data_IF_029612029833
#
_entry.id   IF_029612029833
#
_cell.length_a   1.000
_cell.length_b   1.000
_cell.length_c   1.000
_cell.angle_alpha   90.00
_cell.angle_beta   90.00
_cell.angle_gamma   90.00
#
_symmetry.space_group_name_H-M   'P 1'
#
loop_
_entity.id
_entity.type
_entity.pdbx_description
1 polymer ?
#
# COMPACT_ATOMS: atom_id res chain seq x y z
N UNK A 1 2.54 4.83 -10.33
CA UNK A 1 1.83 3.87 -10.91
C UNK A 1 2.03 3.19 -11.97
N UNK A 2 1.88 2.16 -12.51
CA UNK A 2 2.75 1.40 -14.20
C UNK A 2 1.17 1.58 -14.98
N UNK A 3 0.35 0.44 -13.99
CA UNK A 3 -1.40 0.29 -15.14
C UNK A 3 -2.20 0.28 -14.15
N UNK A 4 -3.04 0.88 -14.71
CA UNK A 4 -4.65 0.60 -13.76
C UNK A 4 -5.55 1.07 -14.77
N UNK A 5 -6.15 -0.49 -14.70
CA UNK A 5 -7.24 -0.56 -16.09
C UNK A 5 -8.71 -0.81 -15.00
N UNK A 6 -8.52 -0.85 -13.77
CA UNK A 6 -9.75 -0.99 -12.41
C UNK A 6 -10.68 0.28 -12.75
N UNK A 7 -11.65 0.28 -12.48
CA UNK A 7 -13.04 1.24 -12.41
C UNK A 7 -12.56 2.06 -10.97
N UNK A 8 -11.74 1.93 -10.43
CA UNK A 8 -11.19 3.28 -9.33
C UNK A 8 -10.34 4.29 -9.97
N UNK A 9 -10.23 5.28 -9.83
CA UNK A 9 -9.37 6.28 -9.96
C UNK A 9 -8.12 6.37 -9.87
N UNK A 10 -7.17 6.56 -10.49
CA UNK A 10 -5.87 6.53 -9.95
C UNK A 10 -5.16 7.05 -8.69
N UNK A 11 -5.84 8.10 -8.60
CA UNK A 11 -6.02 9.40 -7.25
C UNK A 11 -6.14 9.23 -5.94
N UNK A 12 -7.62 8.38 -6.58
CA UNK A 12 -8.24 7.41 -4.93
C UNK A 12 -7.83 6.36 -5.17
N UNK A 13 -6.99 5.27 -5.46
CA UNK A 13 -6.24 4.10 -5.46
C UNK A 13 -5.19 4.53 -4.56
N UNK A 14 -4.58 5.28 -5.02
CA UNK A 14 -2.91 5.31 -4.10
C UNK A 14 -3.59 6.28 -3.01
N UNK A 15 -4.49 6.99 -2.85
CA UNK A 15 -4.95 7.67 -1.45
C UNK A 15 -5.16 6.54 -0.42
N UNK A 16 -6.20 5.67 -0.95
CA UNK A 16 -6.31 4.31 -0.45
C UNK A 16 -4.95 3.28 0.26
N UNK A 17 -4.36 3.17 -0.97
CA UNK A 17 -2.69 2.36 -0.57
C UNK A 17 -1.94 3.24 0.83
N UNK A 18 -2.24 4.67 0.63
CA UNK A 18 -1.40 5.37 1.70
C UNK A 18 -2.02 5.24 2.72
N UNK A 19 -3.04 4.60 3.07
CA UNK A 19 -3.66 4.53 4.06
C UNK A 19 -3.80 3.33 5.13
N UNK A 20 -2.83 2.46 4.29
CA UNK A 20 -3.15 0.97 4.51
C UNK A 20 -1.53 0.84 5.54
N UNK A 21 -1.94 0.40 6.78
CA UNK A 21 -0.76 0.37 8.14
C UNK A 21 0.10 -1.06 8.02
N UNK A 22 1.23 -0.09 8.05
CA UNK A 22 2.39 -0.93 7.22
C UNK A 22 3.17 -1.66 8.92
N UNK A 23 3.42 -3.04 8.41
CA UNK A 23 4.23 -3.36 10.09
C UNK A 23 5.78 -3.01 9.86
N UNK A 24 5.91 -2.10 10.25
CA UNK A 24 7.21 -1.85 10.34
C UNK A 24 7.51 -1.03 11.46
N UNK A 25 9.08 -1.76 12.66
CA UNK A 25 9.40 -0.41 13.07
C UNK A 25 10.32 1.03 12.65
N UNK A 26 9.20 1.91 13.10
CA UNK A 26 9.82 3.03 12.17
C UNK A 26 11.51 3.37 13.16
N UNK A 27 11.72 2.74 14.38
CA UNK A 27 12.83 3.31 14.72
C UNK A 27 14.06 3.21 14.03
N UNK A 28 13.87 1.97 13.05
CA UNK A 28 15.20 1.47 12.36
C UNK A 28 15.29 2.26 11.23
N UNK A 29 14.70 3.30 10.53
CA UNK A 29 14.28 4.11 9.66
C UNK A 29 14.92 5.73 9.88
N UNK A 30 15.54 6.23 9.00
CA UNK A 30 15.80 7.57 9.47
C UNK A 30 14.58 8.52 8.28
N UNK A 31 14.10 9.38 9.05
CA UNK A 31 13.18 10.61 8.46
C UNK A 31 14.07 11.45 6.84
N UNK A 32 13.02 10.82 6.37
CA UNK A 32 13.48 11.73 4.93
C UNK A 32 14.16 13.27 4.42
N UNK A 33 15.07 13.03 3.79
CA UNK A 33 15.92 14.33 3.41
C UNK A 33 14.96 15.83 2.99
N UNK A 34 14.07 15.05 2.30
CA UNK A 34 13.32 15.97 1.22
C UNK A 34 12.12 15.69 1.41
N UNK A 35 11.17 16.11 1.13
CA UNK A 35 9.65 15.84 0.82
C UNK A 35 9.36 15.40 -0.89
N UNK A 36 9.31 14.12 -0.72
CA UNK A 36 9.14 13.27 -2.56
C UNK A 36 8.25 14.24 -2.94
N UNK A 37 8.54 14.95 -3.44
CA UNK A 37 8.01 16.25 -4.58
C UNK A 37 7.59 14.93 -5.73
N UNK A 38 6.54 14.20 -5.99
CA UNK A 38 6.17 13.84 -7.45
C UNK A 38 6.11 14.98 -8.66
N UNK A 39 6.61 16.12 -8.48
CA UNK A 39 6.80 16.86 -9.60
C UNK A 39 7.85 18.11 -9.02
N UNK A 40 8.98 17.56 -10.21
CA UNK A 40 10.60 18.32 -10.15
C UNK A 40 9.81 20.11 -10.27
N UNK A 41 10.81 20.67 -9.39
CA UNK A 41 10.94 22.20 -9.65
C UNK A 41 10.67 23.06 -10.81
N UNK A 42 10.75 22.22 -11.84
CA UNK A 42 10.15 22.74 -13.08
C UNK A 42 8.65 22.25 -13.62
N UNK A 43 7.74 21.81 -12.70
CA UNK A 43 6.22 21.28 -13.00
C UNK A 43 6.08 20.24 -13.74
N UNK A 44 7.18 19.40 -13.83
CA UNK A 44 7.63 18.07 -14.42
C UNK A 44 7.29 16.59 -13.94
N UNK A 45 6.64 15.70 -14.38
CA UNK A 45 6.33 14.27 -13.51
C UNK A 45 7.55 13.78 -13.96
N UNK A 46 8.42 13.36 -12.42
CA UNK A 46 10.26 13.11 -12.48
C UNK A 46 9.93 11.76 -13.76
N UNK A 47 10.83 11.89 -14.51
CA UNK A 47 10.91 10.72 -15.57
C UNK A 47 11.42 9.73 -15.27
N UNK A 48 12.22 9.88 -14.12
CA UNK A 48 12.95 8.16 -13.49
C UNK A 48 12.31 8.26 -12.12
N UNK A 49 12.15 6.40 -11.96
CA UNK A 49 11.67 6.37 -10.56
C UNK A 49 12.42 6.64 -9.70
N UNK A 50 12.72 6.98 -8.51
CA UNK A 50 14.00 7.21 -7.78
C UNK A 50 14.01 5.91 -6.80
N UNK A 51 15.32 5.93 -7.25
CA UNK A 51 15.87 4.56 -6.55
C UNK A 51 15.83 4.42 -4.67
N UNK A 52 15.03 3.87 -3.88
CA UNK A 52 14.77 4.43 -2.82
C UNK A 52 15.94 3.77 -2.32
N UNK A 53 16.11 4.61 -0.82
CA UNK A 53 17.36 4.64 0.13
C UNK A 53 16.78 4.04 1.25
N UNK A 54 17.61 2.50 1.07
CA UNK A 54 17.80 1.46 1.80
C UNK A 54 17.60 2.00 3.58
N UNK A 55 17.99 2.84 3.96
CA UNK A 55 18.34 3.56 5.30
C UNK A 55 17.24 4.50 5.74
N UNK A 56 16.03 4.81 4.64
CA UNK A 56 15.01 5.29 4.74
C UNK A 56 13.36 4.46 4.15
N UNK A 57 13.57 4.02 3.01
CA UNK A 57 12.49 3.80 2.22
C UNK A 57 12.14 2.29 2.15
N UNK A 58 11.05 1.66 2.30
CA UNK A 58 10.16 0.84 1.94
C UNK A 58 9.66 0.46 0.33
N UNK A 59 9.99 -0.39 -0.07
CA UNK A 59 9.13 -0.70 -1.33
C UNK A 59 8.44 -2.34 -1.13
N UNK A 60 7.13 -1.51 -1.61
CA UNK A 60 5.86 -2.61 -1.49
C UNK A 60 5.53 -2.31 -3.34
N UNK A 61 4.98 -3.58 -3.78
CA UNK A 61 4.88 -3.85 -5.07
C UNK A 61 3.41 -4.60 -5.34
N UNK A 62 2.78 -4.30 -6.13
CA UNK A 62 1.45 -4.66 -6.40
C UNK A 62 1.35 -5.02 -7.66
N UNK A 63 1.15 -6.29 -8.13
CA UNK A 63 0.80 -6.55 -9.85
C UNK A 63 -0.44 -7.81 -9.30
N UNK A 64 -1.58 -6.97 -10.09
CA UNK A 64 -3.13 -8.37 -10.14
C UNK A 64 -3.19 -7.93 -11.12
N UNK A 65 -3.70 -8.89 -12.02
CA UNK A 65 -4.35 -9.72 -12.66
C UNK A 65 -5.89 -9.87 -12.36
N UNK A 66 -7.12 -9.66 -12.73
CA UNK A 66 -7.83 -10.90 -12.49
C UNK A 66 -8.98 -11.20 -14.08
N UNK A 67 -8.64 -13.10 -14.03
CA UNK A 67 -8.98 -13.41 -14.93
C UNK A 67 -10.62 -14.36 -14.59
N UNK A 68 -11.41 -14.95 -15.16
CA UNK A 68 -12.54 -15.69 -15.17
C UNK A 68 -11.52 -17.20 -14.89
N UNK A 69 -12.13 -17.60 -13.52
CA UNK A 69 -11.85 -19.11 -13.62
C UNK A 69 -12.52 -19.56 -14.37
N UNK A 70 -12.18 -20.96 -15.14
CA UNK A 70 -12.45 -22.13 -16.14
C UNK A 70 -13.20 -23.05 -15.39
N UNK A 71 -12.50 -23.19 -14.06
CA UNK A 71 -13.42 -24.34 -12.91
C UNK A 71 -14.81 -24.07 -12.22
N UNK A 72 -15.18 -22.83 -12.37
CA UNK A 72 -16.50 -22.07 -11.31
C UNK A 72 -17.69 -23.15 -12.06
N UNK A 73 -18.36 -23.36 -11.01
CA UNK A 73 -20.14 -23.33 -11.18
C UNK A 73 -20.26 -22.68 -12.11
N UNK A 74 -21.21 -23.57 -12.77
CA UNK A 74 -22.05 -22.83 -13.63
C UNK A 74 -23.70 -22.06 -13.37
N UNK A 75 -23.52 -22.35 -12.00
CA UNK A 75 -25.04 -21.75 -11.12
C UNK A 75 -24.05 -20.59 -10.25
N UNK A 76 -22.98 -20.61 -10.34
CA UNK A 76 -22.22 -19.72 -9.26
C UNK A 76 -22.78 -18.31 -9.40
N UNK A 77 -23.24 -17.62 -7.97
CA UNK A 77 -23.30 -16.26 -8.35
C UNK A 77 -22.57 -15.35 -7.49
N UNK A 78 -22.35 -15.95 -6.87
CA UNK A 78 -21.02 -15.41 -6.19
C UNK A 78 -19.54 -14.85 -6.96
N UNK A 79 -19.22 -13.78 -7.37
CA UNK A 79 -17.84 -13.27 -7.51
C UNK A 79 -16.49 -13.56 -7.75
N UNK A 80 -16.49 -14.28 -6.32
CA UNK A 80 -15.63 -14.49 -5.58
C UNK A 80 -15.12 -16.10 -6.29
N UNK A 81 -16.30 -16.91 -6.90
CA UNK A 81 -16.01 -18.30 -7.16
C UNK A 81 -15.74 -18.29 -8.56
N UNK A 82 -16.67 -17.62 -9.34
CA UNK A 82 -16.46 -16.72 -10.23
C UNK A 82 -15.19 -16.55 -11.19
N UNK A 83 -14.68 -15.67 -10.49
CA UNK A 83 -13.50 -14.38 -11.07
C UNK A 83 -12.28 -15.00 -10.16
N UNK A 84 -10.93 -15.46 -10.73
CA UNK A 84 -9.91 -15.21 -9.99
C UNK A 84 -9.12 -13.52 -9.62
N UNK A 85 -8.91 -13.39 -8.14
CA UNK A 85 -8.32 -11.97 -8.22
C UNK A 85 -9.69 -11.00 -7.92
N UNK A 86 -10.96 -11.55 -8.61
CA UNK A 86 -11.69 -10.14 -8.40
C UNK A 86 -12.31 -9.03 -6.87
N UNK A 87 -11.28 -9.86 -5.74
CA UNK A 87 -11.48 -9.01 -4.63
C UNK A 87 -9.90 -8.60 -4.60
N UNK A 88 -9.09 -7.47 -4.60
CA UNK A 88 -7.78 -7.33 -4.42
C UNK A 88 -7.36 -6.52 -2.73
N UNK A 89 -6.94 -7.27 -1.67
CA UNK A 89 -6.84 -7.02 -0.60
C UNK A 89 -5.34 -6.76 -0.03
N UNK A 90 -4.94 -6.28 0.74
CA UNK A 90 -4.06 -5.78 1.12
C UNK A 90 -2.33 -6.72 1.65
N UNK A 91 -3.09 -8.12 1.55
CA UNK A 91 -2.54 -9.49 1.22
C UNK A 91 -1.27 -9.51 -0.03
N UNK A 92 -2.08 -9.04 -1.05
CA UNK A 92 -1.71 -8.39 -2.18
C UNK A 92 -0.35 -8.05 -2.47
N UNK A 93 0.38 -6.96 -1.64
CA UNK A 93 1.27 -6.33 -1.60
C UNK A 93 2.41 -7.15 -1.03
N UNK A 94 3.91 -7.60 -1.61
CA UNK A 94 5.00 -7.89 -1.77
C UNK A 94 6.05 -7.01 -1.46
N UNK A 95 6.69 -7.20 -0.37
CA UNK A 95 7.95 -6.26 0.15
C UNK A 95 8.91 -6.53 -0.81
N UNK A 96 9.60 -5.74 -1.54
CA UNK A 96 11.02 -5.70 -2.30
C UNK A 96 11.69 -5.17 -1.25
N UNK A 97 12.93 -5.77 -1.16
CA UNK A 97 14.29 -5.66 -0.39
C UNK A 97 14.74 -4.26 -1.25
N UNK A 98 15.72 -3.71 -0.21
CA UNK A 98 16.33 -2.46 -0.96
C UNK A 98 18.00 -2.88 -0.55
N UNK A 99 19.19 -3.22 -1.16
CA UNK A 99 19.91 -2.92 -0.58
C UNK A 99 20.20 -4.58 0.39
N UNK A 100 20.49 -4.04 1.69
CA UNK A 100 21.09 -5.22 2.81
C UNK A 100 19.95 -5.49 3.71
N UNK A 101 19.03 -4.78 3.27
CA UNK A 101 17.53 -4.78 3.73
C UNK A 101 16.66 -6.18 4.29
N UNK A 102 17.26 -7.50 3.44
CA UNK A 102 16.78 -8.41 3.30
C UNK A 102 17.43 -9.27 4.62
N UNK A 103 18.72 -8.82 5.23
CA UNK A 103 19.28 -9.10 6.29
C UNK A 103 19.58 -8.16 7.39
N UNK A 104 19.74 -6.85 7.60
CA UNK A 104 19.24 -6.09 8.37
C UNK A 104 18.05 -5.53 9.22
N UNK A 105 17.31 -6.25 8.24
CA UNK A 105 15.83 -6.38 9.20
C UNK A 105 15.46 -7.52 9.91
N UNK A 106 14.98 -7.56 11.21
CA UNK A 106 14.64 -8.79 12.07
C UNK A 106 13.68 -9.46 11.66
N UNK A 107 12.51 -8.62 10.62
CA UNK A 107 11.72 -9.20 10.32
C UNK A 107 11.03 -8.70 8.93
N UNK A 108 10.45 -9.32 7.63
CA UNK A 108 9.88 -8.99 7.03
C UNK A 108 8.50 -7.63 6.79
N UNK A 109 9.07 -6.94 6.50
CA UNK A 109 7.99 -5.93 6.38
C UNK A 109 6.72 -6.41 5.54
N UNK A 110 5.53 -6.15 6.26
CA UNK A 110 4.20 -6.45 5.72
C UNK A 110 2.93 -5.75 6.00
N UNK A 111 2.18 -5.84 5.49
CA UNK A 111 0.77 -5.13 5.87
C UNK A 111 0.08 -5.45 7.23
N UNK A 112 -0.36 -4.64 8.34
CA UNK A 112 -0.60 -5.10 9.57
C UNK A 112 -1.82 -6.08 9.52
N UNK A 113 -2.92 -5.51 8.57
CA UNK A 113 -3.83 -6.79 7.99
C UNK A 113 -3.72 -7.20 6.72
N UNK A 114 -4.43 -8.27 6.69
CA UNK A 114 -4.30 -8.99 5.26
C UNK A 114 -5.15 -8.88 4.62
N UNK A 115 -6.60 -8.82 5.14
CA UNK A 115 -7.42 -8.66 5.06
C UNK A 115 -8.36 -7.29 4.37
N UNK A 116 -7.63 -6.55 4.56
CA UNK A 116 -8.45 -4.57 4.36
C UNK A 116 -8.75 -5.04 2.38
N UNK A 117 -10.07 -4.93 2.04
CA UNK A 117 -10.02 -4.54 0.62
C UNK A 117 -10.01 -3.00 -0.06
N UNK A 118 -9.04 -3.36 -0.97
CA UNK A 118 -8.17 -2.52 -1.31
C UNK A 118 -9.21 -2.14 -2.88
N UNK A 119 -9.03 -2.91 -3.53
CA UNK A 119 -9.98 -2.91 -4.91
C UNK A 119 -10.53 -4.13 -5.46
N UNK A 120 -11.82 -3.79 -6.35
CA UNK A 120 -12.69 -4.87 -6.57
C UNK A 120 -12.66 -4.59 -8.33
N UNK A 121 -11.63 -5.46 -9.04
CA UNK A 121 -11.71 -5.81 -10.16
C UNK A 121 -12.92 -7.13 -10.94
N UNK A 122 -13.14 -6.46 -12.35
CA UNK A 122 -13.61 -7.68 -13.49
C UNK A 122 -12.65 -8.17 -14.45
N UNK A 123 -12.72 -9.42 -14.77
CA UNK A 123 -11.75 -10.25 -15.88
C UNK A 123 -11.49 -9.48 -17.05
N UNK A 124 -10.04 -9.09 -16.74
CA UNK A 124 -9.86 -8.83 -18.05
C UNK A 124 -8.56 -7.07 -17.63
N UNK A 125 -9.59 -6.78 -16.04
CA UNK A 125 -8.91 -5.41 -15.39
C UNK A 125 -7.72 -6.32 -14.76
N UNK A 126 -6.70 -5.04 -14.65
CA UNK A 126 -5.31 -5.31 -13.98
C UNK A 126 -4.92 -4.21 -13.30
N UNK A 127 -3.82 -3.90 -11.97
CA UNK A 127 -3.40 -3.26 -10.87
C UNK A 127 -2.14 -3.34 -11.00
N UNK A 128 -0.98 -2.99 -11.18
CA UNK A 128 0.56 -2.89 -11.30
C UNK A 128 1.01 -1.45 -10.99
N UNK A 129 1.39 -1.42 -9.59
CA UNK A 129 2.09 -0.31 -8.30
C UNK A 129 3.33 -0.50 -8.11
N UNK A 130 4.03 -0.13 -7.83
CA UNK A 130 5.16 0.37 -6.66
C UNK A 130 4.78 1.62 -5.88
N UNK A 131 4.86 1.05 -4.57
CA UNK A 131 4.83 1.97 -3.25
C UNK A 131 6.04 2.50 -2.42
N UNK A 132 6.39 3.10 -2.40
CA UNK A 132 7.57 4.07 -1.69
C UNK A 132 7.01 4.51 -0.45
N UNK A 133 7.30 3.70 0.82
CA UNK A 133 6.59 3.79 1.77
C UNK A 133 8.19 4.57 2.81
N UNK A 134 7.57 5.46 3.61
CA UNK A 134 9.26 6.92 4.23
C UNK A 134 8.16 7.07 5.38
N UNK A 135 9.20 7.06 6.54
CA UNK A 135 8.89 7.48 8.42
C UNK A 135 8.42 9.29 7.95
N UNK A 136 7.11 9.04 8.81
CA UNK A 136 6.63 10.42 8.78
C UNK A 136 5.68 10.35 9.95
N UNK A 137 5.26 12.21 10.03
CA UNK A 137 4.77 12.08 11.34
C UNK A 137 3.30 12.42 10.99
N UNK A 138 2.27 12.35 12.34
CA UNK A 138 0.97 12.36 12.26
C UNK A 138 0.72 14.28 12.06
N UNK A 139 0.84 14.35 12.05
CA UNK A 139 1.10 16.09 12.28
C UNK A 139 1.12 16.43 10.63
N UNK A 140 1.99 15.84 10.20
CA UNK A 140 1.91 16.04 8.64
C UNK A 140 0.46 15.57 7.63
N UNK A 141 0.47 14.16 7.93
CA UNK A 141 -0.66 13.41 7.20
C UNK A 141 -1.27 12.64 8.62
N UNK A 142 -2.80 12.44 8.31
CA UNK A 142 -3.39 11.52 9.15
C UNK A 142 -2.43 9.67 9.03
N UNK A 143 -2.37 9.63 7.82
CA UNK A 143 -1.94 8.44 7.56
C UNK A 143 -0.85 7.58 8.52
N UNK A 144 0.38 8.76 9.18
CA UNK A 144 1.22 8.55 9.95
C UNK A 144 0.74 8.78 11.47
N UNK A 145 -0.33 8.51 11.85
CA UNK A 145 -1.00 8.79 12.95
C UNK A 145 -1.22 6.81 13.60
N UNK A 146 -0.15 6.42 14.51
CA UNK A 146 0.23 5.26 15.04
C UNK A 146 -0.84 4.25 15.83
N UNK A 147 -2.17 5.80 16.07
CA UNK A 147 -2.95 5.30 17.02
C UNK A 147 -4.51 6.00 16.09
N UNK A 148 -5.69 4.49 16.45
CA UNK A 148 -6.68 4.96 15.93
C UNK A 148 -7.72 6.17 16.83
N UNK A 149 -7.57 6.42 17.89
CA UNK A 149 -8.10 7.27 18.79
C UNK A 149 -7.09 6.96 20.17
N UNK A 150 -7.00 7.92 21.01
CA UNK A 150 -5.98 8.01 22.20
C UNK A 150 -6.72 9.40 22.88
N UNK A 151 -7.66 8.97 23.85
CA UNK A 151 -8.23 10.03 24.42
C UNK A 151 -7.88 9.71 26.08
N UNK A 152 -8.31 10.74 26.89
CA UNK A 152 -8.69 10.86 28.60
C UNK A 152 -10.13 11.18 29.11
N UNK A 153 -10.26 10.60 30.25
CA UNK A 153 -11.59 11.00 30.77
C UNK A 153 -10.93 11.25 32.25
N UNK A 154 -11.65 12.27 32.66
CA UNK A 154 -11.62 12.23 34.28
C UNK A 154 -12.32 11.25 34.89
N UNK A 155 -11.77 11.03 36.15
CA UNK A 155 -12.39 9.84 37.00
C UNK A 155 -13.55 10.77 38.01
N UNK A 156 -14.93 10.12 37.42
CA UNK A 156 -16.02 10.86 38.14
C UNK A 156 -16.07 10.94 39.48
N UNK A 157 -16.26 12.01 40.10
CA UNK A 157 -16.91 11.98 41.61
C UNK A 157 -18.10 12.56 41.79
N UNK A 158 -18.66 11.65 42.61
CA UNK A 158 -20.20 11.45 42.49
C UNK A 158 -20.41 12.00 44.08
#
# INVERSE_FOLDING_TARGET
>A
MYQNTSIIPDEVLSHRFGLLPIKADPRLFKMPLTRVIGIDESGVDCSEEPAGDPTRNLIFEIKVNCSRNPNALKTATNPKEIYENAFVYSNSFKWIPIGDQSTSLPYPPAMVHDDILVAQLRPGQEIEARCHCFKGLGRDHAKFSPVATASYRLLPQI
#
